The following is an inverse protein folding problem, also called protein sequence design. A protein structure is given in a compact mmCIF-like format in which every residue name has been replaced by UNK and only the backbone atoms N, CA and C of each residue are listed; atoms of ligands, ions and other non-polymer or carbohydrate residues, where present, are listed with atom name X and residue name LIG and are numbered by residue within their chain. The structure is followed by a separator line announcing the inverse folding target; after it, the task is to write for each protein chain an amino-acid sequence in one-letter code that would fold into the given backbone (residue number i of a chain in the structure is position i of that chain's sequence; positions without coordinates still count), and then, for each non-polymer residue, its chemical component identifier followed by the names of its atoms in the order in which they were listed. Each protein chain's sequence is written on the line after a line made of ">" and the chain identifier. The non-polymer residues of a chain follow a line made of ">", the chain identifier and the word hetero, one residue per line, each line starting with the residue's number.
data_IF_925518795266
#
_entry.id   IF_925518795266
#
_cell.length_a   1.000
_cell.length_b   1.000
_cell.length_c   1.000
_cell.angle_alpha   90.00
_cell.angle_beta   90.00
_cell.angle_gamma   90.00
#
_symmetry.space_group_name_H-M   'P 1'
#
loop_
_entity.id
_entity.type
_entity.pdbx_description
1 polymer ?
#
# COMPACT_ATOMS: atom_id res chain seq x y z
N UNK A 1 27.70 32.00 25.73
CA UNK A 1 26.77 30.95 24.55
C UNK A 1 27.26 31.96 23.27
N UNK A 2 27.81 31.27 22.22
CA UNK A 2 27.86 31.75 20.86
C UNK A 2 26.19 32.19 20.17
N UNK A 3 26.87 33.42 19.40
CA UNK A 3 25.79 33.66 18.29
C UNK A 3 25.22 32.72 17.75
N UNK A 4 26.26 31.52 17.03
CA UNK A 4 25.89 30.29 16.11
C UNK A 4 25.10 29.45 17.25
N UNK A 5 25.30 29.21 18.14
CA UNK A 5 24.10 28.22 19.49
C UNK A 5 23.32 28.79 19.74
N UNK A 6 22.81 30.28 19.45
CA UNK A 6 21.71 30.89 19.94
C UNK A 6 20.85 30.42 18.40
N UNK A 7 20.99 30.70 17.40
CA UNK A 7 20.65 30.36 16.20
C UNK A 7 20.77 28.63 16.34
N UNK A 8 21.24 28.21 16.28
CA UNK A 8 20.63 26.77 16.39
C UNK A 8 19.65 26.14 17.23
N UNK A 9 19.96 26.63 18.78
CA UNK A 9 18.90 26.12 19.79
C UNK A 9 17.36 27.08 18.68
N UNK A 10 17.06 28.16 18.22
CA UNK A 10 15.97 28.70 17.80
C UNK A 10 15.68 27.40 16.73
N UNK A 11 16.27 27.22 15.92
CA UNK A 11 16.16 26.40 15.08
C UNK A 11 16.10 25.04 15.52
N UNK A 12 16.23 24.49 15.86
CA UNK A 12 16.08 23.34 16.39
C UNK A 12 14.48 23.28 17.22
N UNK A 13 14.41 24.48 18.38
CA UNK A 13 13.35 24.68 19.19
C UNK A 13 12.22 24.56 18.02
N UNK A 14 12.47 25.45 17.09
CA UNK A 14 11.17 25.41 15.87
C UNK A 14 10.69 24.49 15.19
N UNK A 15 11.77 23.26 14.74
CA UNK A 15 11.31 22.42 14.44
C UNK A 15 10.76 21.27 15.29
N UNK A 16 10.88 21.41 16.50
CA UNK A 16 10.50 20.41 17.50
C UNK A 16 9.17 20.71 17.67
N UNK A 17 9.00 22.29 17.89
CA UNK A 17 7.60 22.95 17.91
C UNK A 17 6.54 22.79 16.59
N UNK A 18 7.41 22.74 15.50
CA UNK A 18 6.38 21.84 14.12
C UNK A 18 6.14 20.29 13.92
N UNK A 19 7.22 19.76 14.59
CA UNK A 19 7.06 18.46 14.21
C UNK A 19 5.77 18.35 15.43
N UNK A 20 5.57 18.97 16.56
CA UNK A 20 4.61 18.33 18.47
C UNK A 20 3.55 18.93 17.49
N UNK A 21 3.32 19.88 16.68
CA UNK A 21 1.69 20.61 16.24
C UNK A 21 1.59 20.03 15.22
N UNK A 22 2.30 19.40 14.06
CA UNK A 22 2.28 18.57 13.35
C UNK A 22 1.73 17.00 13.66
N UNK A 23 2.01 16.63 14.09
CA UNK A 23 1.71 15.14 14.98
C UNK A 23 0.36 14.95 15.66
N UNK A 24 0.37 16.52 16.43
CA UNK A 24 -0.77 16.51 17.59
C UNK A 24 -2.15 16.95 16.27
N UNK A 25 -2.34 17.26 15.38
CA UNK A 25 -2.83 17.46 14.12
C UNK A 25 -2.76 16.31 13.51
N UNK A 26 -1.85 15.23 12.65
CA UNK A 26 -2.40 14.35 12.50
C UNK A 26 -3.13 13.04 13.45
N UNK A 27 -2.63 13.02 14.80
CA UNK A 27 -3.32 12.17 15.77
C UNK A 27 -4.48 12.26 16.77
N UNK A 28 -4.90 13.78 16.19
CA UNK A 28 -6.19 14.35 16.73
C UNK A 28 -6.95 14.37 15.90
N UNK A 29 -6.44 14.47 14.67
CA UNK A 29 -7.70 14.64 13.63
C UNK A 29 -8.46 13.65 13.14
N UNK A 30 -10.22 13.52 12.94
CA UNK A 30 -11.27 12.54 12.76
C UNK A 30 -11.12 12.43 10.81
N UNK A 31 -10.13 12.47 10.66
CA UNK A 31 -10.42 12.40 9.34
C UNK A 31 -10.07 10.34 8.94
N UNK A 32 -9.21 10.07 9.30
CA UNK A 32 -8.95 8.56 9.69
C UNK A 32 -9.73 7.74 10.59
N UNK A 33 -11.09 8.31 10.86
CA UNK A 33 -11.60 7.39 11.84
C UNK A 33 -12.19 6.25 11.56
N UNK A 34 -11.92 5.55 9.95
CA UNK A 34 -13.18 4.64 9.66
C UNK A 34 -11.46 3.90 9.20
N UNK A 35 -11.27 2.87 10.20
CA UNK A 35 -10.09 2.05 9.67
C UNK A 35 -10.56 1.15 9.08
N UNK A 36 -9.59 0.58 7.41
CA UNK A 36 -9.79 -0.16 6.46
C UNK A 36 -9.87 -1.45 7.57
N UNK A 37 -10.84 -1.92 7.78
CA UNK A 37 -11.12 -3.27 8.29
C UNK A 37 -10.71 -4.57 7.18
N UNK A 38 -9.96 -5.16 7.49
CA UNK A 38 -9.50 -6.56 6.70
C UNK A 38 -9.98 -7.51 6.86
N UNK A 39 -10.45 -8.11 6.46
CA UNK A 39 -10.58 -9.84 7.24
C UNK A 39 -9.63 -10.48 7.71
N UNK A 40 -9.54 -11.35 9.00
CA UNK A 40 -8.66 -12.09 9.35
C UNK A 40 -7.63 -12.60 8.60
N UNK A 41 -7.76 -13.03 7.35
CA UNK A 41 -7.39 -13.93 6.20
C UNK A 41 -6.97 -13.00 5.10
N UNK A 42 -7.44 -11.70 5.05
CA UNK A 42 -7.10 -10.90 4.42
C UNK A 42 -5.79 -10.07 4.65
N UNK A 43 -5.76 -9.88 6.23
CA UNK A 43 -4.23 -9.40 7.07
C UNK A 43 -3.45 -10.31 7.31
N UNK A 44 -3.92 -11.92 7.57
CA UNK A 44 -2.79 -12.87 6.98
C UNK A 44 -2.27 -12.42 6.01
N UNK A 45 -2.62 -12.72 5.09
CA UNK A 45 -2.59 -12.49 3.32
C UNK A 45 -1.34 -11.17 3.46
N UNK A 46 -1.85 -10.34 4.06
CA UNK A 46 -1.12 -8.78 4.16
C UNK A 46 0.53 -8.89 4.80
N UNK A 47 0.37 -9.70 5.76
CA UNK A 47 1.59 -10.32 6.57
C UNK A 47 2.46 -11.20 5.81
N UNK A 48 1.93 -12.00 5.10
CA UNK A 48 2.67 -13.10 4.06
C UNK A 48 3.33 -11.83 3.10
N UNK A 49 2.73 -11.38 2.26
CA UNK A 49 3.08 -10.33 1.50
C UNK A 49 4.32 -9.57 1.81
N UNK A 50 4.10 -8.85 3.19
CA UNK A 50 5.09 -8.36 3.35
C UNK A 50 6.40 -9.16 3.92
N UNK A 51 6.17 -10.32 4.79
CA UNK A 51 7.22 -11.26 5.32
C UNK A 51 8.07 -11.82 3.77
N UNK A 52 7.55 -12.13 2.94
CA UNK A 52 8.50 -12.53 1.58
C UNK A 52 8.64 -11.42 0.35
N UNK A 53 8.62 -10.17 0.95
CA UNK A 53 9.30 -9.29 -0.01
C UNK A 53 8.96 -8.82 -0.72
N UNK A 54 6.98 -9.38 -1.18
CA UNK A 54 6.27 -9.28 -2.72
C UNK A 54 6.86 -8.21 -2.95
N UNK A 55 6.56 -6.89 -2.03
CA UNK A 55 6.82 -5.46 -2.66
C UNK A 55 7.46 -5.00 -3.26
N UNK A 56 9.11 -5.82 -3.00
CA UNK A 56 10.27 -5.64 -3.75
C UNK A 56 10.33 -6.23 -5.60
N UNK A 57 9.68 -6.40 -5.96
CA UNK A 57 9.21 -7.51 -7.10
C UNK A 57 8.11 -6.75 -7.69
N UNK A 58 6.83 -6.34 -7.32
CA UNK A 58 5.57 -6.07 -7.44
C UNK A 58 5.01 -4.91 -6.60
N UNK A 59 4.09 -4.12 -8.28
CA UNK A 59 3.60 -3.25 -7.37
C UNK A 59 1.89 -3.53 -6.58
N UNK A 60 1.75 -2.58 -5.71
CA UNK A 60 0.11 -1.93 -5.67
C UNK A 60 0.03 -0.67 -5.44
N UNK A 61 -0.83 -0.14 -6.27
CA UNK A 61 -1.85 1.26 -6.58
C UNK A 61 0.03 2.20 -7.54
N UNK A 62 0.63 1.12 -8.13
CA UNK A 62 1.86 1.31 -8.55
C UNK A 62 2.76 1.61 -7.67
N UNK A 63 2.95 1.62 -6.71
CA UNK A 63 4.27 1.54 -5.55
C UNK A 63 4.61 0.33 -5.13
N UNK A 64 6.08 -0.34 -5.38
CA UNK A 64 6.57 -1.35 -5.12
C UNK A 64 7.33 -1.21 -6.46
N UNK A 65 8.19 -2.65 -6.57
CA UNK A 65 9.26 -2.73 -7.61
C UNK A 65 8.47 -3.29 -9.19
N UNK A 66 9.37 -2.98 -10.10
CA UNK A 66 9.05 -2.85 -11.40
C UNK A 66 9.44 -4.03 -11.86
N UNK A 67 9.84 -5.09 -11.47
CA UNK A 67 10.52 -6.22 -11.90
C UNK A 67 9.69 -7.59 -12.22
N UNK A 68 8.05 -7.65 -11.34
CA UNK A 68 6.97 -8.51 -11.78
C UNK A 68 5.96 -7.36 -11.84
N UNK A 69 4.98 -7.51 -12.79
CA UNK A 69 3.45 -6.77 -12.74
C UNK A 69 2.92 -6.17 -11.70
N UNK A 70 2.27 -5.04 -11.95
CA UNK A 70 1.61 -4.47 -10.62
C UNK A 70 0.35 -5.45 -10.34
N UNK A 71 0.07 -5.48 -9.08
CA UNK A 71 -1.19 -6.68 -8.84
C UNK A 71 -2.27 -6.00 -8.32
N UNK A 72 -2.23 -4.35 -8.42
CA UNK A 72 -3.63 -4.00 -7.85
C UNK A 72 -5.17 -4.46 -8.61
N UNK A 73 -5.02 -4.52 -9.52
CA UNK A 73 -6.58 -5.44 -10.33
C UNK A 73 -6.37 -6.55 -10.27
N UNK A 74 -5.68 -7.38 -10.15
CA UNK A 74 -5.16 -8.91 -10.57
C UNK A 74 -6.30 -9.87 -10.43
N UNK A 75 -7.20 -9.48 -9.21
CA UNK A 75 -8.13 -10.31 -8.62
C UNK A 75 -9.30 -10.21 -9.82
N UNK A 76 -9.59 -9.31 -10.45
CA UNK A 76 -10.65 -8.75 -11.34
C UNK A 76 -10.45 -8.82 -12.89
N UNK A 77 -9.22 -8.48 -13.20
CA UNK A 77 -8.42 -8.60 -14.56
C UNK A 77 -9.05 -9.64 -15.42
N UNK A 78 -9.31 -9.49 -16.60
CA UNK A 78 -9.82 -10.19 -17.56
C UNK A 78 -9.03 -11.53 -17.91
N UNK A 79 -9.36 -12.48 -17.87
CA UNK A 79 -9.07 -13.73 -17.96
C UNK A 79 -7.37 -14.27 -16.64
N UNK A 80 -8.01 -13.61 -15.63
CA UNK A 80 -6.80 -13.39 -14.23
C UNK A 80 -8.04 -14.33 -12.91
N UNK A 81 -7.42 -13.88 -11.64
CA UNK A 81 -8.98 -14.27 -10.67
C UNK A 81 -7.67 -15.29 -9.86
N UNK A 82 -8.40 -15.63 -8.63
CA UNK A 82 -7.99 -16.40 -7.67
C UNK A 82 -6.91 -17.42 -7.91
N UNK A 83 -7.50 -17.81 -9.30
CA UNK A 83 -6.54 -19.62 -9.51
C UNK A 83 -5.60 -19.41 -10.30
N UNK A 84 -5.48 -18.22 -11.00
CA UNK A 84 -4.55 -17.42 -11.69
C UNK A 84 -3.32 -16.99 -10.57
N UNK A 85 -3.78 -16.32 -9.29
CA UNK A 85 -3.25 -15.70 -8.29
C UNK A 85 -1.91 -16.80 -7.92
N UNK A 86 -3.10 -18.01 -7.42
CA UNK A 86 -2.50 -19.46 -6.55
C UNK A 86 -1.69 -19.98 -7.48
N UNK A 87 -1.68 -20.22 -8.66
CA UNK A 87 -0.84 -20.67 -9.86
C UNK A 87 0.68 -20.31 -10.00
N UNK A 88 0.75 -18.98 -9.70
CA UNK A 88 2.43 -18.38 -9.44
C UNK A 88 2.96 -18.40 -7.79
N UNK A 89 2.25 -18.90 -7.05
CA UNK A 89 2.93 -18.32 -5.79
C UNK A 89 3.93 -19.76 -5.44
N UNK A 90 3.62 -21.04 -5.80
CA UNK A 90 4.70 -22.50 -6.04
C UNK A 90 5.55 -22.84 -7.59
N UNK A 91 4.95 -22.01 -8.19
CA UNK A 91 5.32 -22.22 -9.32
C UNK A 91 6.70 -22.08 -10.36
N UNK A 92 7.22 -20.81 -9.64
CA UNK A 92 8.72 -20.54 -9.84
C UNK A 92 9.04 -20.23 -11.22
N UNK A 93 8.39 -19.21 -11.57
CA UNK A 93 8.46 -18.75 -13.09
C UNK A 93 9.53 -17.33 -13.07
N UNK A 94 10.41 -17.66 -13.68
CA UNK A 94 11.32 -16.93 -14.73
C UNK A 94 12.27 -15.80 -12.79
N UNK A 95 11.87 -14.87 -12.48
CA UNK A 95 12.83 -13.95 -11.30
C UNK A 95 11.95 -14.38 -9.85
N UNK A 96 10.55 -14.80 -10.27
CA UNK A 96 9.98 -14.98 -9.41
C UNK A 96 10.56 -16.57 -8.62
N UNK A 97 10.81 -16.10 -6.90
CA UNK A 97 11.18 -17.26 -6.29
C UNK A 97 10.29 -18.64 -6.09
N UNK A 98 10.49 -19.73 -6.33
CA UNK A 98 9.36 -20.81 -5.81
C UNK A 98 9.06 -20.69 -4.02
N UNK A 99 7.92 -20.70 -3.97
CA UNK A 99 7.18 -20.77 -2.71
C UNK A 99 6.91 -22.01 -2.11
N UNK A 100 6.76 -22.16 -1.15
CA UNK A 100 6.41 -23.53 -0.58
C UNK A 100 4.47 -22.95 0.51
N UNK A 101 4.35 -21.77 -0.12
CA UNK A 101 2.94 -21.57 0.85
C UNK A 101 2.13 -23.11 0.74
N UNK A 102 1.09 -23.33 1.96
CA UNK A 102 0.27 -23.74 2.24
C UNK A 102 -1.59 -23.73 1.04
N UNK A 103 -2.22 -24.12 1.06
CA UNK A 103 -3.40 -23.62 0.41
C UNK A 103 -4.06 -22.53 1.39
N UNK A 104 -4.15 -22.77 2.42
CA UNK A 104 -4.41 -21.60 3.63
C UNK A 104 -3.65 -20.22 3.31
N UNK A 105 -2.70 -20.54 3.13
CA UNK A 105 -1.46 -19.27 2.77
C UNK A 105 -2.10 -18.89 1.41
N UNK A 106 -1.89 -19.57 0.72
CA UNK A 106 -2.54 -18.80 -0.74
C UNK A 106 -3.63 -18.33 -0.87
N UNK A 107 -4.57 -18.85 -0.08
CA UNK A 107 -6.07 -18.04 0.52
C UNK A 107 -5.95 -16.91 0.74
N UNK A 108 -5.07 -16.59 1.86
CA UNK A 108 -4.72 -15.80 2.93
C UNK A 108 -4.52 -14.79 1.75
N UNK A 109 -3.49 -14.85 0.70
CA UNK A 109 -2.76 -14.15 -0.53
C UNK A 109 -4.13 -13.57 -1.47
N UNK A 110 -4.66 -14.43 -1.99
CA UNK A 110 -5.59 -14.16 -2.44
C UNK A 110 -6.80 -13.21 -1.84
N UNK A 111 -6.76 -13.40 -0.58
CA UNK A 111 -8.13 -12.60 0.17
C UNK A 111 -7.60 -11.09 0.40
N UNK A 112 -6.26 -10.80 0.44
CA UNK A 112 -5.75 -9.80 0.46
C UNK A 112 -5.53 -8.98 -0.55
N UNK A 113 -4.90 -9.87 -1.96
CA UNK A 113 -5.17 -9.08 -3.47
C UNK A 113 -6.46 -8.78 -3.70
N UNK A 114 -7.92 -9.36 -3.37
CA UNK A 114 -9.35 -9.22 -3.56
C UNK A 114 -9.00 -7.86 -2.45
N UNK A 115 -8.75 -7.79 -1.18
CA UNK A 115 -9.47 -6.37 0.00
C UNK A 115 -8.80 -5.17 -1.67
N UNK A 116 -7.46 -5.00 -2.12
CA UNK A 116 -6.62 -4.45 -2.88
C UNK A 116 -7.44 -4.18 -3.69
N UNK A 117 -7.88 -4.83 -5.30
CA UNK A 117 -8.55 -4.33 -5.59
C UNK A 117 -9.59 -3.96 -5.61
N UNK A 118 -10.21 -4.30 -4.65
CA UNK A 118 -11.56 -3.42 -4.28
C UNK A 118 -11.76 -2.27 -3.59
N UNK A 119 -10.49 -1.62 -3.93
CA UNK A 119 -10.21 -0.21 -2.91
C UNK A 119 -10.19 0.00 -4.10
N UNK A 120 -9.34 0.51 -5.21
CA UNK A 120 -9.11 1.29 -6.57
C UNK A 120 -8.33 0.66 -7.38
N UNK A 121 -8.04 1.38 -8.59
CA UNK A 121 -7.64 1.40 -9.88
C UNK A 121 -5.97 1.99 -9.93
N UNK A 122 -5.36 1.09 -10.70
CA UNK A 122 -4.21 1.08 -11.31
C UNK A 122 -4.02 0.53 -12.97
N UNK A 123 -3.88 1.62 -13.68
CA UNK A 123 -3.61 2.92 -13.45
C UNK A 123 -5.03 3.98 -13.07
N UNK A 124 -4.69 4.33 -12.85
CA UNK A 124 -6.30 5.74 -11.90
C UNK A 124 -6.74 6.56 -13.81
N UNK A 125 -6.71 5.70 -14.63
CA UNK A 125 -6.78 7.12 -15.99
C UNK A 125 -8.02 7.92 -15.75
N UNK A 126 -9.01 7.57 -14.63
CA UNK A 126 -10.36 8.97 -14.64
C UNK A 126 -9.59 9.82 -13.58
N UNK A 127 -8.48 10.02 -13.12
CA UNK A 127 -7.59 11.22 -11.92
C UNK A 127 -8.20 12.45 -12.55
N UNK A 128 -8.60 12.89 -11.23
CA UNK A 128 -9.17 14.42 -11.62
C UNK A 128 -8.17 15.14 -11.36
N UNK A 129 -7.27 15.89 -11.89
CA UNK A 129 -6.00 17.30 -11.89
C UNK A 129 -6.92 18.33 -11.69
N UNK A 130 -6.97 18.87 -10.41
CA UNK A 130 -7.37 20.09 -9.63
C UNK A 130 -6.22 21.43 -10.02
N UNK A 131 -6.86 22.61 -10.57
CA UNK A 131 -5.98 23.97 -10.66
C UNK A 131 -5.09 24.01 -9.58
N UNK A 132 -4.87 23.50 -8.35
CA UNK A 132 -4.53 23.96 -7.22
C UNK A 132 -2.65 22.75 -7.56
N UNK A 133 -2.66 21.97 -8.49
CA UNK A 133 -2.37 20.91 -8.59
C UNK A 133 -2.26 19.85 -7.92
N UNK A 134 -3.37 19.71 -6.75
CA UNK A 134 -3.70 18.51 -6.13
C UNK A 134 -4.50 17.23 -7.69
N UNK A 135 -4.28 15.67 -7.05
CA UNK A 135 -4.97 14.84 -8.09
C UNK A 135 -5.67 14.34 -7.20
N UNK A 136 -7.16 14.55 -7.57
CA UNK A 136 -8.30 13.11 -6.58
C UNK A 136 -8.30 12.01 -7.86
N UNK A 137 -7.97 10.75 -7.29
CA UNK A 137 -7.82 9.58 -7.38
C UNK A 137 -9.36 9.07 -7.31
N UNK A 138 -9.78 8.35 -8.93
CA UNK A 138 -10.85 7.57 -8.51
C UNK A 138 -11.00 6.05 -7.18
N UNK A 139 -11.79 5.84 -6.52
CA UNK A 139 -11.46 5.01 -5.70
C UNK A 139 -13.18 4.27 -5.66
N UNK A 140 -12.49 2.61 -5.81
CA UNK A 140 -13.59 1.57 -5.98
C UNK A 140 -14.56 1.13 -5.02
N UNK A 141 -14.01 1.70 -3.63
CA UNK A 141 -14.71 1.61 -2.34
C UNK A 141 -15.57 3.33 -2.04
N UNK A 142 -15.27 4.40 -2.42
CA UNK A 142 -15.72 5.56 -2.13
C UNK A 142 -17.11 5.81 -3.25
N UNK A 143 -18.13 5.50 -2.51
CA UNK A 143 -19.51 6.00 -3.05
C UNK A 143 -20.41 6.64 -1.66
#
# INVERSE_FOLDING_TARGET
>A
MTEKTKYNIAIISILLILFVVYNGFVYTSKENANPVILTEQALHGQRLWQENNCWSCHQTYGLGGYLGPDLTNVYSAKNKGPQYIKAFLNSGVKTMPKFNFSESEKEALVSYLKFVDSTGYYPNYHAIFKPSGWIELEYKNEK
#
